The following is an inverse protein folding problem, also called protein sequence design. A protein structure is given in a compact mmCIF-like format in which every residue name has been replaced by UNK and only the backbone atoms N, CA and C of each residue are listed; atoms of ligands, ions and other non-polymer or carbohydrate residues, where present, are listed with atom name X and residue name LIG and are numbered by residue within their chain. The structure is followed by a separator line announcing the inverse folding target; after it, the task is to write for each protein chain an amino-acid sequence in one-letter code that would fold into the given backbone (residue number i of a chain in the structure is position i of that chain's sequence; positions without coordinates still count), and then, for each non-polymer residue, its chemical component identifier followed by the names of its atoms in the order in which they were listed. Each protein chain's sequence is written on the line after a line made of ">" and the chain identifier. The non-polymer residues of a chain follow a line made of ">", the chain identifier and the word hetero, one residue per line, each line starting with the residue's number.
data_IF_627269635848
#
_entry.id   IF_627269635848
#
_cell.length_a   1.000
_cell.length_b   1.000
_cell.length_c   1.000
_cell.angle_alpha   90.00
_cell.angle_beta   90.00
_cell.angle_gamma   90.00
#
_symmetry.space_group_name_H-M   'P 1'
#
loop_
_entity.id
_entity.type
_entity.pdbx_description
1 polymer ?
#
# COMPACT_ATOMS: atom_id res chain seq x y z
N UNK A 1 17.05 12.04 -0.71
CA UNK A 1 16.50 12.36 -2.03
C UNK A 1 17.93 12.44 -3.41
N UNK A 2 18.09 12.29 -4.43
CA UNK A 2 18.29 11.82 -5.63
C UNK A 2 19.02 10.85 -5.94
N UNK A 3 20.02 10.57 -7.25
CA UNK A 3 20.29 9.66 -7.65
C UNK A 3 21.74 9.43 -6.74
N UNK A 4 21.82 7.90 -6.06
CA UNK A 4 22.94 7.14 -5.34
C UNK A 4 22.34 7.57 -3.78
N UNK A 5 21.09 8.16 -3.23
CA UNK A 5 20.84 8.27 -1.76
C UNK A 5 20.13 7.07 -1.66
N UNK A 6 20.69 6.50 -0.26
CA UNK A 6 20.59 5.32 -0.19
C UNK A 6 20.47 4.97 1.30
N UNK A 7 19.35 4.21 1.62
CA UNK A 7 19.08 4.17 2.87
C UNK A 7 18.94 2.41 3.28
N UNK A 8 20.16 1.62 4.18
CA UNK A 8 20.10 0.39 3.80
C UNK A 8 19.71 -0.51 5.85
N UNK A 9 18.63 -0.78 5.92
CA UNK A 9 18.30 -1.25 7.14
C UNK A 9 18.75 -2.94 6.86
N UNK A 10 19.21 -3.67 7.92
CA UNK A 10 18.79 -5.52 8.15
C UNK A 10 17.53 -5.45 8.62
N UNK A 11 17.14 -4.90 9.66
CA UNK A 11 15.94 -5.10 10.12
C UNK A 11 14.85 -4.37 9.54
N UNK A 12 13.61 -3.95 10.52
CA UNK A 12 12.64 -3.48 10.41
C UNK A 12 12.58 -1.48 10.29
N UNK A 13 11.84 -1.01 9.25
CA UNK A 13 12.35 0.19 9.45
C UNK A 13 10.45 1.08 9.77
N UNK A 14 10.44 1.54 10.69
CA UNK A 14 9.51 2.80 11.20
C UNK A 14 9.49 4.01 10.84
N UNK A 15 8.06 4.36 10.43
CA UNK A 15 7.61 5.80 9.83
C UNK A 15 6.89 5.95 11.37
N UNK A 16 6.85 6.75 11.92
CA UNK A 16 6.03 6.39 13.37
C UNK A 16 6.09 5.39 13.86
N UNK A 17 7.28 5.28 14.53
CA UNK A 17 6.83 3.55 15.82
C UNK A 17 6.41 3.76 16.79
N UNK A 18 6.24 5.04 17.32
CA UNK A 18 5.04 5.86 18.51
C UNK A 18 4.86 7.31 18.64
N UNK A 19 5.02 8.15 17.11
CA UNK A 19 4.96 9.32 16.95
C UNK A 19 4.09 9.44 15.87
N UNK A 20 3.08 10.65 15.86
CA UNK A 20 2.18 11.05 14.94
C UNK A 20 3.15 12.05 14.02
N UNK A 21 2.43 12.11 12.60
CA UNK A 21 2.71 12.85 11.70
C UNK A 21 4.06 13.10 11.24
N UNK A 22 4.90 12.07 11.46
CA UNK A 22 6.28 11.50 10.62
C UNK A 22 6.06 11.90 8.93
N UNK A 23 7.14 11.68 8.44
CA UNK A 23 7.60 11.66 6.97
C UNK A 23 8.70 11.10 6.19
N UNK A 24 8.33 10.46 5.72
CA UNK A 24 8.99 10.06 4.61
C UNK A 24 9.43 9.98 3.56
N UNK A 25 10.27 10.80 2.15
CA UNK A 25 10.55 10.90 0.77
C UNK A 25 11.24 10.30 0.48
N UNK A 26 10.92 9.51 -0.96
CA UNK A 26 12.34 8.65 -1.58
C UNK A 26 11.93 9.40 -2.90
N UNK A 27 12.78 9.84 -3.34
CA UNK A 27 12.65 10.78 -4.56
C UNK A 27 13.89 10.81 -5.65
N UNK A 28 13.54 11.35 -7.22
CA UNK A 28 14.95 11.26 -7.42
C UNK A 28 15.84 10.77 -7.39
N UNK A 29 15.44 9.38 -8.08
CA UNK A 29 16.26 8.01 -7.94
C UNK A 29 17.08 7.15 -6.39
N UNK A 30 16.70 7.97 -5.56
CA UNK A 30 16.84 7.60 -4.43
C UNK A 30 16.41 5.85 -3.69
N UNK A 31 17.10 5.04 -2.95
CA UNK A 31 16.26 4.03 -2.60
C UNK A 31 16.41 3.80 -1.29
N UNK A 32 15.19 2.91 -0.81
CA UNK A 32 14.97 2.52 0.47
C UNK A 32 15.21 0.99 0.65
N UNK A 33 15.86 0.57 1.31
CA UNK A 33 15.63 -1.26 1.45
C UNK A 33 15.61 -1.82 3.33
N UNK A 34 15.07 -2.52 3.15
CA UNK A 34 15.02 -3.29 4.44
C UNK A 34 14.08 -4.71 4.65
N UNK A 35 14.21 -5.18 5.57
CA UNK A 35 13.82 -6.58 5.84
C UNK A 35 11.84 -6.50 6.00
N UNK A 36 11.47 -5.55 6.76
CA UNK A 36 10.13 -5.27 6.62
C UNK A 36 10.09 -3.75 7.12
N UNK A 37 8.57 -3.12 6.32
CA UNK A 37 8.66 -1.29 6.42
C UNK A 37 7.08 -1.45 7.56
N UNK A 38 7.09 -0.75 8.25
CA UNK A 38 5.67 0.07 8.66
C UNK A 38 5.83 1.44 8.77
N UNK A 39 4.32 1.85 8.71
CA UNK A 39 3.87 3.12 9.01
C UNK A 39 2.60 3.22 10.04
N UNK A 40 3.09 3.85 11.03
CA UNK A 40 2.01 3.28 12.53
C UNK A 40 2.14 2.45 12.51
N UNK A 41 3.16 1.97 13.32
CA UNK A 41 3.43 0.54 13.86
C UNK A 41 2.71 0.38 15.53
N UNK A 42 2.23 1.37 16.20
CA UNK A 42 1.58 1.12 17.23
C UNK A 42 0.16 2.39 17.64
N UNK A 43 -0.52 2.28 18.21
CA UNK A 43 -1.93 2.14 18.12
C UNK A 43 -2.24 3.53 18.03
N UNK A 44 -1.10 4.90 18.72
CA UNK A 44 -1.25 5.98 18.72
C UNK A 44 -0.25 6.84 17.81
N UNK A 45 0.15 5.78 16.79
CA UNK A 45 1.33 6.26 15.30
C UNK A 45 0.20 6.76 14.56
N UNK A 46 -0.19 7.62 14.24
CA UNK A 46 -0.96 8.70 13.43
C UNK A 46 -0.60 9.11 12.23
N UNK A 47 -1.36 9.41 10.84
CA UNK A 47 -0.77 10.27 10.46
C UNK A 47 0.46 10.54 9.72
N UNK A 48 1.31 9.47 9.54
CA UNK A 48 2.47 9.16 9.29
C UNK A 48 2.13 8.93 7.39
N UNK A 49 3.38 9.54 6.61
CA UNK A 49 3.32 9.58 5.29
C UNK A 49 4.58 9.50 4.35
N UNK A 50 4.79 8.30 3.62
CA UNK A 50 5.81 7.71 2.89
C UNK A 50 4.96 8.31 1.43
N UNK A 51 6.13 9.17 0.79
CA UNK A 51 5.71 9.36 -0.35
C UNK A 51 7.21 8.60 -1.47
N UNK A 52 6.76 7.85 -2.47
CA UNK A 52 7.99 7.66 -3.40
C UNK A 52 7.73 7.79 -4.44
N UNK A 53 8.41 8.75 -5.33
CA UNK A 53 8.28 9.81 -6.25
C UNK A 53 9.18 9.64 -7.53
N UNK A 54 8.93 10.07 -8.36
CA UNK A 54 10.01 10.01 -9.88
C UNK A 54 10.70 8.78 -10.01
N UNK A 55 10.96 8.77 -11.49
CA UNK A 55 11.10 7.18 -11.90
C UNK A 55 12.83 6.95 -11.48
N UNK A 56 13.16 6.04 -11.14
CA UNK A 56 13.80 5.03 -10.21
C UNK A 56 14.06 5.67 -8.92
N UNK A 57 13.22 5.96 -8.32
CA UNK A 57 12.95 5.68 -6.71
C UNK A 57 12.24 4.67 -6.13
N UNK A 58 13.10 3.78 -5.22
CA UNK A 58 12.51 2.44 -4.74
C UNK A 58 12.59 2.39 -3.23
N UNK A 59 11.41 1.55 -2.86
CA UNK A 59 11.46 1.02 -1.72
C UNK A 59 11.39 -0.08 -1.30
N UNK A 60 11.95 -0.69 -1.06
CA UNK A 60 12.17 -2.38 -1.22
C UNK A 60 12.08 -2.97 0.36
N UNK A 61 11.23 -3.97 0.48
CA UNK A 61 11.32 -4.76 1.45
C UNK A 61 11.47 -6.32 1.37
N UNK A 62 12.02 -7.08 2.22
CA UNK A 62 12.29 -8.80 1.88
C UNK A 62 11.02 -9.11 2.35
N UNK A 63 10.54 -8.63 3.55
CA UNK A 63 9.65 -9.27 3.72
C UNK A 63 7.80 -8.37 3.87
N UNK A 64 7.46 -7.94 5.12
CA UNK A 64 5.91 -7.34 5.15
C UNK A 64 6.13 -5.78 4.88
N UNK A 65 5.08 -5.27 4.30
CA UNK A 65 4.93 -3.65 4.63
C UNK A 65 3.59 -3.46 4.92
N UNK A 66 3.15 -2.89 5.77
CA UNK A 66 2.18 -2.53 6.31
C UNK A 66 1.81 -1.08 6.49
N UNK A 67 0.51 -0.77 5.79
CA UNK A 67 0.35 0.71 6.19
C UNK A 67 -0.73 0.96 7.30
N UNK A 68 -0.53 1.86 8.16
CA UNK A 68 -1.26 1.36 9.30
C UNK A 68 -1.28 0.04 10.43
N UNK A 69 -0.25 -0.10 10.79
CA UNK A 69 -0.21 -1.58 10.89
C UNK A 69 -1.19 -1.47 12.28
N UNK A 70 -0.88 -1.07 13.20
CA UNK A 70 -2.00 -0.51 14.68
C UNK A 70 -2.27 0.75 14.52
N UNK A 71 -1.45 1.96 13.83
CA UNK A 71 -2.07 3.20 13.77
C UNK A 71 -3.19 3.82 12.94
N UNK A 72 -3.74 4.78 12.73
CA UNK A 72 -4.62 5.37 12.05
C UNK A 72 -4.35 6.59 10.78
N UNK A 73 -4.86 6.81 10.28
CA UNK A 73 -4.90 8.09 9.40
C UNK A 73 -3.28 8.25 8.17
N UNK A 74 -2.50 6.92 8.06
CA UNK A 74 -1.06 6.40 7.76
C UNK A 74 -1.68 6.84 6.16
N UNK A 75 -0.43 7.19 5.21
CA UNK A 75 -0.39 6.99 3.94
C UNK A 75 0.59 7.06 3.19
N UNK A 76 0.44 6.17 2.18
CA UNK A 76 1.95 5.88 1.09
C UNK A 76 1.48 6.31 -0.35
N UNK A 77 2.12 7.14 -0.80
CA UNK A 77 1.93 7.32 -1.95
C UNK A 77 2.80 6.99 -2.63
N UNK A 78 2.81 6.54 -4.19
CA UNK A 78 3.70 6.11 -5.20
C UNK A 78 3.46 6.64 -6.66
N UNK A 79 4.35 7.52 -7.02
CA UNK A 79 3.99 8.41 -7.93
C UNK A 79 4.94 8.57 -8.50
N UNK A 80 4.77 8.92 -10.10
CA UNK A 80 5.65 9.63 -11.52
C UNK A 80 6.88 8.81 -11.70
N UNK A 81 6.40 7.29 -11.54
CA UNK A 81 7.88 6.47 -11.54
C UNK A 81 7.93 5.59 -11.06
N UNK A 82 8.16 5.68 -9.47
CA UNK A 82 8.33 5.21 -8.43
C UNK A 82 7.84 4.07 -7.95
N UNK A 83 8.70 3.40 -7.42
CA UNK A 83 8.48 1.55 -7.02
C UNK A 83 8.51 1.31 -5.72
N UNK A 84 7.32 0.82 -5.30
CA UNK A 84 7.59 0.12 -3.83
C UNK A 84 7.27 -1.85 -4.39
N UNK A 85 8.47 -2.46 -3.27
CA UNK A 85 8.57 -4.19 -3.40
C UNK A 85 8.25 -4.23 -2.04
N UNK A 86 7.48 -5.51 -1.86
CA UNK A 86 7.98 -6.33 -1.00
C UNK A 86 6.87 -7.35 -0.93
N UNK A 87 7.59 -8.36 -0.34
CA UNK A 87 6.68 -10.01 0.12
C UNK A 87 5.11 -9.74 0.48
N UNK A 88 4.45 -9.25 1.23
CA UNK A 88 3.26 -9.00 1.76
C UNK A 88 2.63 -7.57 2.14
N UNK A 89 2.03 -7.24 1.49
CA UNK A 89 1.15 -6.08 1.80
C UNK A 89 -0.50 -5.89 2.46
N UNK A 90 -0.26 -5.18 3.32
CA UNK A 90 -1.41 -4.65 4.08
C UNK A 90 -1.83 -3.13 4.62
N UNK A 91 -3.00 -2.84 4.64
CA UNK A 91 -3.63 -1.16 4.66
C UNK A 91 -4.29 -1.60 5.41
N UNK A 92 -4.31 -0.98 6.80
CA UNK A 92 -5.30 -1.13 8.02
C UNK A 92 -4.70 -2.99 8.50
N UNK A 93 -3.71 -3.31 8.81
CA UNK A 93 -2.99 -4.03 10.00
C UNK A 93 -4.19 -4.87 10.92
N UNK A 94 -4.53 -3.87 11.68
CA UNK A 94 -4.88 -4.22 13.35
C UNK A 94 -6.66 -3.70 13.15
N UNK A 95 -6.85 -3.85 14.27
CA UNK A 95 -8.80 -3.74 15.10
C UNK A 95 -8.79 -2.32 14.50
N UNK A 96 -8.09 -1.60 15.31
CA UNK A 96 -8.30 -0.37 15.62
C UNK A 96 -7.28 0.58 14.02
N UNK A 97 -7.13 0.04 13.05
CA UNK A 97 -6.02 0.40 11.96
C UNK A 97 -7.02 1.38 11.16
N UNK A 98 -7.63 2.32 10.91
CA UNK A 98 -9.00 2.75 9.83
C UNK A 98 -8.09 4.14 9.33
N UNK A 99 -9.45 4.17 8.04
CA UNK A 99 -8.54 5.79 7.46
C UNK A 99 -7.36 5.71 7.12
N UNK A 100 -6.34 4.71 6.95
CA UNK A 100 -5.25 4.29 5.87
C UNK A 100 -5.07 4.57 4.39
N UNK A 101 -4.49 4.80 3.87
CA UNK A 101 -4.57 4.88 2.63
C UNK A 101 -3.19 4.83 1.67
N UNK A 102 -3.37 4.19 0.84
CA UNK A 102 -2.39 3.91 -0.58
C UNK A 102 -3.00 4.90 -1.27
N UNK A 103 -2.26 5.25 -2.44
CA UNK A 103 -2.12 6.12 -3.61
C UNK A 103 -1.00 5.46 -4.84
N UNK A 104 -1.55 4.55 -6.35
CA UNK A 104 -0.49 4.45 -7.13
C UNK A 104 -1.07 5.32 -8.10
N UNK A 105 -0.10 6.27 -8.22
CA UNK A 105 -0.62 7.00 -9.42
C UNK A 105 0.63 7.48 -10.65
N UNK A 106 -0.24 7.58 -11.73
CA UNK A 106 1.08 8.24 -12.63
C UNK A 106 1.89 7.17 -13.43
N UNK A 107 2.11 7.01 -14.88
CA UNK A 107 2.60 5.98 -15.68
C UNK A 107 4.03 5.54 -15.13
N UNK A 108 4.29 4.13 -15.00
CA UNK A 108 5.28 3.50 -14.05
C UNK A 108 5.76 3.14 -13.04
N UNK A 109 4.66 3.75 -12.28
CA UNK A 109 4.14 4.05 -10.71
C UNK A 109 4.02 2.46 -10.52
N UNK A 110 4.99 1.76 -9.49
CA UNK A 110 4.30 0.15 -9.31
C UNK A 110 4.31 0.09 -7.64
N UNK A 111 3.35 -1.09 -7.32
CA UNK A 111 2.94 -1.41 -6.06
C UNK A 111 3.47 -3.01 -6.08
N UNK A 112 4.25 -3.57 -5.87
CA UNK A 112 4.44 -4.78 -6.26
C UNK A 112 4.64 -5.82 -4.67
N UNK A 113 3.40 -6.51 -4.72
CA UNK A 113 3.38 -7.46 -3.45
C UNK A 113 3.79 -8.75 -3.89
N UNK A 114 4.89 -9.89 -3.79
CA UNK A 114 5.23 -10.97 -3.96
C UNK A 114 4.74 -12.15 -3.44
N UNK A 115 3.46 -11.75 -2.38
CA UNK A 115 2.03 -12.78 -2.30
C UNK A 115 0.57 -12.10 -2.11
N UNK A 116 0.30 -11.63 -1.06
CA UNK A 116 -1.09 -11.19 -0.55
C UNK A 116 -0.83 -9.96 -0.25
N UNK A 117 -1.67 -8.89 -1.03
CA UNK A 117 -2.26 -7.37 -0.41
C UNK A 117 -3.87 -7.89 0.32
N UNK A 118 -3.47 -7.21 1.27
CA UNK A 118 -4.80 -7.20 1.95
C UNK A 118 -5.18 -5.59 1.87
N UNK A 119 -6.37 -5.41 1.56
CA UNK A 119 -7.01 -3.70 2.10
C UNK A 119 -7.99 -3.91 3.45
N UNK A 120 -7.80 -3.67 4.42
CA UNK A 120 -8.49 -3.75 5.86
C UNK A 120 -7.98 -5.54 6.16
N UNK A 121 -6.91 -5.99 6.62
CA UNK A 121 -6.63 -6.90 7.18
C UNK A 121 -7.43 -6.99 8.34
N UNK A 122 -7.53 -6.19 9.42
CA UNK A 122 -8.74 -6.50 10.65
C UNK A 122 -8.87 -4.98 10.84
N UNK A 123 -8.56 -4.07 10.38
CA UNK A 123 -9.12 -2.44 10.53
C UNK A 123 -10.05 -2.27 9.17
N UNK A 124 -11.32 -0.81 9.55
CA UNK A 124 -11.84 -0.61 8.66
C UNK A 124 -11.77 0.66 8.41
N UNK A 125 -12.24 1.33 6.89
CA UNK A 125 -12.58 2.18 6.09
C UNK A 125 -11.03 2.73 5.88
N UNK A 126 -10.25 1.69 5.42
CA UNK A 126 -8.99 1.84 4.68
C UNK A 126 -9.04 1.84 2.84
N UNK A 127 -8.44 2.57 2.28
CA UNK A 127 -8.33 2.95 0.88
C UNK A 127 -7.55 2.77 -0.01
N UNK A 128 -7.31 1.52 -1.25
CA UNK A 128 -6.33 1.77 -2.03
C UNK A 128 -6.92 2.65 -3.49
N UNK A 129 -6.30 3.72 -3.91
CA UNK A 129 -6.45 4.15 -5.34
C UNK A 129 -5.18 3.45 -6.16
N UNK A 130 -5.92 3.17 -7.66
CA UNK A 130 -5.09 3.05 -8.43
C UNK A 130 -5.18 4.02 -9.89
N UNK A 131 -4.37 5.11 -10.19
CA UNK A 131 -4.77 5.72 -11.15
C UNK A 131 -3.50 6.10 -12.08
N UNK A 132 -4.29 7.00 -13.22
CA UNK A 132 -3.60 7.54 -14.43
C UNK A 132 -2.19 6.56 -14.56
N UNK A 133 -2.68 5.49 -15.02
CA UNK A 133 -1.73 4.17 -15.45
C UNK A 133 -0.69 3.85 -14.18
N UNK A 134 -1.00 3.96 -13.11
CA UNK A 134 -0.32 3.11 -12.10
C UNK A 134 -1.12 1.80 -12.11
N UNK A 135 0.11 0.77 -11.62
CA UNK A 135 0.15 -0.80 -11.36
C UNK A 135 0.16 -1.03 -9.97
N UNK A 136 -0.80 -1.86 -9.28
CA UNK A 136 -0.12 -2.61 -8.57
C UNK A 136 -0.63 -3.98 -8.68
N UNK A 137 0.70 -4.87 -8.72
CA UNK A 137 0.48 -6.47 -8.97
C UNK A 137 0.66 -7.29 -7.41
N UNK A 138 -0.35 -8.29 -7.53
CA UNK A 138 -0.08 -9.14 -6.20
C UNK A 138 -0.44 -10.67 -6.52
N UNK A 139 -0.14 -11.76 -5.91
CA UNK A 139 -0.77 -12.89 -5.57
C UNK A 139 -2.31 -13.18 -5.72
N UNK A 140 -2.79 -12.72 -4.60
CA UNK A 140 -4.07 -12.70 -4.09
C UNK A 140 -4.11 -11.37 -3.46
N UNK A 141 -5.35 -10.66 -3.64
CA UNK A 141 -6.21 -9.94 -3.33
C UNK A 141 -7.40 -9.69 -2.40
N UNK A 142 -7.39 -8.93 -1.21
CA UNK A 142 -8.86 -9.40 -0.60
C UNK A 142 -8.79 -7.50 -0.07
N UNK A 143 -10.37 -7.19 -0.47
CA UNK A 143 -11.03 -6.54 0.15
C UNK A 143 -11.88 -6.68 1.58
N UNK A 144 -11.45 -6.49 3.04
CA UNK A 144 -11.95 -7.17 3.81
C UNK A 144 -11.76 -8.32 4.60
N UNK A 145 -10.56 -8.82 5.02
CA UNK A 145 -10.37 -9.60 5.23
C UNK A 145 -10.92 -10.40 6.49
N UNK A 146 -10.92 -10.13 7.71
CA UNK A 146 -11.59 -10.33 8.85
C UNK A 146 -12.98 -9.88 9.27
N UNK A 147 -13.67 -10.47 9.95
CA UNK A 147 -15.23 -9.78 10.65
C UNK A 147 -15.32 -8.97 11.12
N UNK A 148 -14.14 -7.87 11.52
CA UNK A 148 -14.05 -6.62 11.56
C UNK A 148 -14.08 -5.71 10.97
N UNK A 149 -12.98 -5.88 9.65
CA UNK A 149 -12.86 -5.52 8.50
C UNK A 149 -14.22 -4.70 7.36
N UNK A 150 -14.24 -3.24 7.50
CA UNK A 150 -15.31 -2.90 7.29
C UNK A 150 -15.52 -1.96 6.22
N UNK A 151 -16.16 -1.89 5.61
CA UNK A 151 -15.51 -0.08 4.40
C UNK A 151 -14.61 0.17 4.12
N UNK A 152 -13.81 -0.83 3.61
CA UNK A 152 -12.63 -0.67 2.86
C UNK A 152 -12.51 -0.17 1.37
N UNK A 153 -12.08 0.02 0.89
CA UNK A 153 -12.34 0.58 -0.54
C UNK A 153 -11.29 0.18 -1.03
N UNK A 154 -11.60 0.15 -2.84
CA UNK A 154 -10.65 -0.28 -3.92
C UNK A 154 -10.83 1.10 -4.86
N UNK A 155 -10.25 1.48 -5.45
CA UNK A 155 -10.90 2.50 -7.20
C UNK A 155 -9.53 1.84 -7.83
N UNK A 156 -9.73 1.78 -8.96
CA UNK A 156 -8.90 1.30 -10.12
C UNK A 156 -9.39 2.18 -11.49
N UNK A 157 -9.44 3.42 -11.38
CA UNK A 157 -9.48 4.49 -12.73
C UNK A 157 -8.60 5.55 -13.52
N UNK A 158 -9.04 5.41 -14.05
CA UNK A 158 -8.28 6.26 -15.64
C UNK A 158 -7.26 4.99 -16.63
N UNK A 159 -7.23 5.40 -18.20
CA UNK A 159 -6.46 4.11 -18.96
C UNK A 159 -5.12 4.22 -18.24
N UNK A 160 -4.93 2.36 -18.61
CA UNK A 160 -3.62 2.35 -18.31
C UNK A 160 -3.45 1.89 -16.76
N UNK A 161 -4.35 1.92 -15.86
CA UNK A 161 -4.66 1.88 -13.94
C UNK A 161 -5.06 0.55 -13.93
N UNK A 162 -4.05 0.05 -13.17
CA UNK A 162 -3.95 -1.97 -13.41
C UNK A 162 -4.27 -2.43 -12.17
N UNK A 163 -4.44 -3.30 -11.77
CA UNK A 163 -4.43 -4.38 -10.66
C UNK A 163 -4.77 -5.83 -10.95
N UNK A 164 -3.26 -6.24 -10.66
CA UNK A 164 -3.39 -7.90 -10.84
C UNK A 164 -3.14 -8.69 -10.31
N UNK A 165 -4.30 -9.70 -10.17
CA UNK A 165 -4.05 -10.75 -9.07
C UNK A 165 -3.98 -12.32 -9.76
N UNK A 166 -2.55 -12.75 -9.40
CA UNK A 166 -2.25 -13.54 -10.57
C UNK A 166 -3.10 -15.24 -10.07
N UNK A 167 -3.70 -15.26 -8.60
CA UNK A 167 -4.30 -16.47 -7.90
C UNK A 167 -6.00 -15.86 -7.39
N UNK A 168 -6.05 -14.86 -7.48
CA UNK A 168 -7.94 -14.80 -6.88
C UNK A 168 -7.89 -13.51 -6.13
N UNK A 169 -9.01 -13.01 -6.25
CA UNK A 169 -9.37 -11.21 -5.82
C UNK A 169 -10.90 -11.75 -4.60
N UNK A 170 -10.62 -11.64 -3.20
CA UNK A 170 -11.82 -11.06 -2.70
C UNK A 170 -12.75 -9.90 -2.32
N UNK A 171 -13.59 -9.74 -2.28
CA UNK A 171 -14.38 -8.32 -1.94
C UNK A 171 -15.12 -8.83 -0.64
N UNK A 172 -14.61 -8.28 0.61
CA UNK A 172 -15.68 -9.00 2.05
C UNK A 172 -15.36 -10.47 2.49
N UNK A 173 -14.31 -10.74 2.04
CA UNK A 173 -14.33 -11.95 2.42
C UNK A 173 -14.94 -12.72 3.77
N UNK A 174 -14.87 -11.52 4.87
CA UNK A 174 -15.33 -11.99 5.97
C UNK A 174 -16.37 -10.43 6.56
N UNK A 175 -15.36 -9.62 5.86
CA UNK A 175 -15.91 -7.99 6.48
C UNK A 175 -17.23 -7.05 5.67
N UNK A 176 -17.26 -6.62 6.18
CA UNK A 176 -19.04 -6.04 5.68
C UNK A 176 -18.50 -4.83 5.25
N UNK A 177 -19.33 -4.18 3.72
CA UNK A 177 -19.43 -2.66 3.61
C UNK A 177 -18.24 -2.63 2.42
N UNK A 178 -17.55 -3.64 2.25
CA UNK A 178 -16.35 -3.87 1.11
C UNK A 178 -16.73 -3.18 -0.12
N UNK A 179 -15.86 -2.84 -1.05
CA UNK A 179 -15.94 -2.32 -2.60
C UNK A 179 -14.90 -2.04 -2.88
N UNK A 180 -15.10 -2.89 -4.36
CA UNK A 180 -14.03 -2.51 -5.75
C UNK A 180 -14.96 -1.31 -6.17
N UNK A 181 -14.12 -0.37 -6.99
CA UNK A 181 -14.87 0.61 -8.06
C UNK A 181 -13.96 0.52 -9.31
N UNK A 182 -14.33 0.19 -10.32
CA UNK A 182 -13.20 -0.13 -11.79
C UNK A 182 -14.11 1.08 -12.79
N UNK A 183 -13.55 2.25 -12.91
CA UNK A 183 -13.77 3.35 -14.05
C UNK A 183 -13.01 4.10 -14.85
N UNK A 184 -13.66 4.75 -15.75
CA UNK A 184 -12.66 5.61 -16.72
C UNK A 184 -11.23 4.91 -17.26
N UNK A 185 -11.71 3.20 -17.45
CA UNK A 185 -10.14 2.52 -18.10
C UNK A 185 -9.66 2.08 -17.68
N UNK A 186 -9.77 1.82 -16.18
CA UNK A 186 -9.39 1.18 -15.53
C UNK A 186 -9.22 -0.44 -15.91
N UNK A 187 -8.27 -1.00 -15.23
CA UNK A 187 -8.62 -3.11 -15.72
C UNK A 187 -8.05 -2.61 -14.09
N UNK A 188 -9.14 -4.21 -13.70
CA UNK A 188 -8.57 -5.71 -12.91
C UNK A 188 -8.23 -6.75 -13.29
N UNK A 189 -7.67 -7.58 -13.03
CA UNK A 189 -7.65 -8.96 -13.42
C UNK A 189 -7.31 -9.60 -12.31
N UNK A 190 -7.86 -11.23 -12.21
CA UNK A 190 -8.03 -12.42 -11.46
C UNK A 190 -7.79 -13.62 -11.94
N UNK A 191 -7.04 -14.28 -11.79
CA UNK A 191 -6.93 -15.57 -12.10
C UNK A 191 -8.09 -16.38 -11.02
N UNK A 192 -8.54 -17.31 -11.19
CA UNK A 192 -9.45 -18.76 -10.58
C UNK A 192 -8.76 -19.64 -9.97
#
# INVERSE_FOLDING_TARGET
>A
TGTSSTLTSSGRLDVGSGGSGNTMTIADGGSVSGAEGYLGSVANSSNNAVLVTGANSLWTNSGNLGIGFRGNGNSLVIANGGTVANSFGAIGGGANSSNNSVLVSGTSSLWANGSQLLVGNSGSSNSLVISNGGTVANSRGTIGFDTISSNNSVLVTGTNSLWTNSQGLDIGRFGSGNSLVISDGGTVTSAT
#
